data_IF_133487220328
#
_entry.id   IF_133487220328
#
_cell.length_a   1.000
_cell.length_b   1.000
_cell.length_c   1.000
_cell.angle_alpha   90.00
_cell.angle_beta   90.00
_cell.angle_gamma   90.00
#
_symmetry.space_group_name_H-M   'P 1'
#
loop_
_entity.id
_entity.type
_entity.pdbx_description
1 polymer ?
#
# COMPACT_ATOMS: atom_id res chain seq x y z
N UNK A 1 -24.82 11.78 24.20
CA UNK A 1 -23.67 11.60 23.90
C UNK A 1 -24.17 10.88 22.61
N UNK A 2 -23.93 10.91 21.36
CA UNK A 2 -23.68 10.45 20.40
C UNK A 2 -22.67 9.69 19.46
N UNK A 3 -22.38 8.64 19.85
CA UNK A 3 -21.04 8.44 19.53
C UNK A 3 -21.61 8.14 17.83
N UNK A 4 -20.95 9.03 17.46
CA UNK A 4 -21.21 8.87 15.14
C UNK A 4 -19.97 7.89 15.13
N UNK A 5 -20.31 6.77 14.62
CA UNK A 5 -19.03 5.91 13.77
C UNK A 5 -19.03 6.53 12.55
N UNK A 6 -17.66 7.36 12.47
CA UNK A 6 -17.50 7.55 11.33
C UNK A 6 -17.12 7.07 10.38
N UNK A 7 -18.49 5.70 9.14
CA UNK A 7 -18.15 5.23 8.30
C UNK A 7 -17.35 6.03 7.25
N UNK A 8 -16.57 5.47 6.89
CA UNK A 8 -15.41 5.72 5.37
C UNK A 8 -16.02 5.76 4.21
N UNK A 9 -16.39 7.23 3.70
CA UNK A 9 -17.61 6.86 2.75
C UNK A 9 -16.92 7.20 1.33
N UNK A 10 -16.90 6.40 0.81
CA UNK A 10 -16.57 6.32 -0.95
C UNK A 10 -17.50 7.64 -1.67
N UNK A 11 -16.86 8.63 -1.68
CA UNK A 11 -17.16 9.84 -2.27
C UNK A 11 -16.87 10.06 -4.16
N UNK A 12 -17.11 10.57 -4.38
CA UNK A 12 -16.20 11.33 -5.77
C UNK A 12 -15.21 12.33 -5.47
N UNK A 13 -14.16 12.36 -6.39
CA UNK A 13 -13.26 13.52 -5.91
C UNK A 13 -14.01 14.68 -5.67
N UNK A 14 -12.91 15.08 -4.27
CA UNK A 14 -13.78 16.24 -3.63
C UNK A 14 -13.35 17.46 -4.59
N UNK A 15 -14.11 18.49 -4.13
CA UNK A 15 -14.41 19.56 -5.14
C UNK A 15 -13.38 20.84 -4.56
N UNK A 16 -13.01 21.17 -5.58
CA UNK A 16 -12.05 21.96 -5.15
C UNK A 16 -10.36 21.51 -4.64
N UNK A 17 -10.02 19.94 -4.91
CA UNK A 17 -9.29 19.44 -4.51
C UNK A 17 -8.00 19.43 -5.09
N UNK A 18 -7.33 19.83 -4.51
CA UNK A 18 -5.56 20.18 -4.90
C UNK A 18 -4.49 19.00 -4.83
N UNK A 19 -3.83 18.72 -5.50
CA UNK A 19 -2.78 17.70 -5.18
C UNK A 19 -1.97 18.26 -4.06
N UNK A 20 -1.85 16.35 -3.39
CA UNK A 20 -1.19 16.39 -2.01
C UNK A 20 0.19 16.76 -2.11
N UNK A 21 1.02 17.73 -1.43
CA UNK A 21 2.33 17.49 -1.35
C UNK A 21 3.06 16.13 -1.54
N UNK A 22 4.28 16.22 -2.04
CA UNK A 22 5.13 14.50 -2.11
C UNK A 22 5.60 14.64 -0.98
N UNK A 23 5.88 15.07 0.28
CA UNK A 23 6.81 14.97 1.31
C UNK A 23 5.35 14.95 2.51
N UNK A 24 4.80 15.11 2.31
CA UNK A 24 3.28 14.64 3.60
C UNK A 24 3.00 13.07 2.80
N UNK A 25 2.75 12.63 1.60
CA UNK A 25 2.70 11.58 1.31
C UNK A 25 3.43 10.54 1.75
N UNK A 26 4.53 10.68 1.16
CA UNK A 26 5.73 9.81 1.76
C UNK A 26 6.05 9.79 3.11
N UNK A 27 5.34 10.82 4.13
CA UNK A 27 5.98 10.51 5.49
C UNK A 27 4.58 10.11 6.06
N UNK A 28 3.34 9.68 5.81
CA UNK A 28 2.46 9.49 5.63
C UNK A 28 2.58 7.70 5.79
N UNK A 29 3.15 7.45 4.24
CA UNK A 29 3.58 5.73 4.22
C UNK A 29 4.80 4.95 4.62
N UNK A 30 5.92 6.02 4.75
CA UNK A 30 7.26 5.52 5.24
C UNK A 30 7.16 5.11 6.90
N UNK A 31 7.43 3.78 6.67
CA UNK A 31 7.64 2.81 7.56
C UNK A 31 6.25 2.04 8.28
N UNK A 32 5.18 2.05 7.16
CA UNK A 32 4.20 1.61 7.00
C UNK A 32 3.82 0.18 6.49
N UNK A 33 2.21 -0.60 6.36
CA UNK A 33 2.11 -1.42 6.11
C UNK A 33 0.54 -0.95 5.45
N UNK A 34 0.43 -1.81 4.08
CA UNK A 34 -0.83 -1.66 3.83
C UNK A 34 -1.19 -3.20 3.92
N UNK A 35 -2.82 -3.23 3.90
CA UNK A 35 -2.91 -4.36 3.87
C UNK A 35 -4.24 -5.12 2.97
N UNK A 36 -3.60 -5.80 2.06
CA UNK A 36 -4.63 -6.24 0.91
C UNK A 36 -5.81 -7.24 1.39
N UNK A 37 -6.49 -6.94 1.04
CA UNK A 37 -8.05 -8.01 1.70
C UNK A 37 -7.85 -9.22 0.25
N UNK A 38 -7.49 -8.76 -0.81
CA UNK A 38 -7.90 -9.72 -1.65
C UNK A 38 -6.52 -11.27 -1.47
N UNK A 39 -5.84 -11.30 -1.14
CA UNK A 39 -4.56 -12.08 -0.71
C UNK A 39 -3.97 -12.48 0.58
N UNK A 40 -5.05 -11.76 1.77
CA UNK A 40 -4.23 -12.20 3.06
C UNK A 40 -2.50 -11.71 3.53
N UNK A 41 -2.37 -10.27 2.33
CA UNK A 41 -1.21 -10.16 2.28
C UNK A 41 -1.04 -8.43 2.21
N UNK A 42 -0.03 -8.25 1.80
CA UNK A 42 0.17 -6.28 2.01
C UNK A 42 1.66 -5.99 1.45
N UNK A 43 1.63 -4.37 1.43
CA UNK A 43 3.12 -4.01 0.68
C UNK A 43 3.60 -3.17 2.45
N UNK A 44 4.88 -3.41 2.66
CA UNK A 44 5.62 -2.34 3.58
C UNK A 44 6.18 -2.07 2.53
N UNK A 45 6.31 -0.15 3.23
CA UNK A 45 7.08 0.93 2.53
C UNK A 45 8.10 1.36 3.34
N UNK A 46 9.05 0.39 4.02
CA UNK A 46 10.57 0.86 3.97
C UNK A 46 11.41 1.67 4.32
N UNK A 47 12.31 2.22 4.71
CA UNK A 47 13.48 3.07 4.79
C UNK A 47 13.89 2.86 3.84
N UNK A 48 14.93 4.21 2.77
CA UNK A 48 15.43 4.02 1.46
C UNK A 48 14.82 3.90 0.59
N UNK A 49 13.59 4.37 0.75
CA UNK A 49 12.52 3.56 -0.27
C UNK A 49 12.39 2.40 -0.79
N UNK A 50 12.22 1.66 -0.12
CA UNK A 50 12.24 0.07 -0.54
C UNK A 50 11.03 -0.18 -0.32
N UNK A 51 10.55 -1.33 -0.76
CA UNK A 51 9.48 -2.07 -0.69
C UNK A 51 9.79 -3.19 -0.95
N UNK A 52 8.53 -4.15 0.23
CA UNK A 52 8.54 -5.06 0.11
C UNK A 52 7.08 -6.18 0.24
N UNK A 53 6.89 -6.48 -0.02
CA UNK A 53 4.86 -7.24 -0.16
C UNK A 53 4.82 -8.66 0.35
N UNK A 54 4.08 -9.24 0.63
CA UNK A 54 3.57 -10.54 0.53
C UNK A 54 2.03 -10.81 0.21
N UNK A 55 1.76 -11.90 -0.72
CA UNK A 55 0.45 -12.33 -0.98
C UNK A 55 0.11 -13.43 -1.09
N UNK A 56 -0.78 -14.11 -0.81
CA UNK A 56 -1.65 -15.57 -0.63
C UNK A 56 -2.31 -15.86 -1.01
N UNK A 57 -2.65 -15.05 -2.73
CA UNK A 57 -4.04 -15.65 -3.48
C UNK A 57 -3.98 -16.62 -4.00
N UNK A 58 -2.79 -17.56 -5.19
CA UNK A 58 -2.77 -18.61 -5.43
C UNK A 58 -1.66 -19.23 -4.91
N UNK A 59 -1.29 -19.29 -3.49
CA UNK A 59 -0.31 -19.87 -3.14
C UNK A 59 0.77 -18.26 -2.22
N UNK A 60 1.44 -18.88 -1.64
CA UNK A 60 2.75 -17.87 -0.85
C UNK A 60 3.55 -17.23 -1.68
N UNK A 61 3.31 -15.96 -1.92
CA UNK A 61 4.58 -14.87 -2.77
C UNK A 61 5.18 -14.07 -2.12
N UNK A 62 6.33 -13.76 -2.22
CA UNK A 62 6.85 -12.63 -1.50
C UNK A 62 7.75 -12.02 -2.92
N UNK A 63 7.98 -10.38 -2.68
CA UNK A 63 8.07 -9.39 -3.49
C UNK A 63 8.98 -8.10 -2.69
N UNK A 64 9.85 -8.09 -3.99
CA UNK A 64 10.58 -7.19 -3.30
C UNK A 64 10.79 -6.11 -4.72
N UNK A 65 11.48 -4.83 -3.84
CA UNK A 65 11.65 -3.70 -4.77
C UNK A 65 11.61 -2.02 -4.11
N UNK A 66 11.21 -1.35 -4.70
CA UNK A 66 11.09 0.08 -4.35
C UNK A 66 10.02 0.99 -4.60
N UNK A 67 9.81 2.06 -3.65
CA UNK A 67 8.41 3.00 -3.81
C UNK A 67 9.14 4.14 -3.80
N UNK A 68 8.37 5.00 -4.36
CA UNK A 68 8.30 6.45 -4.53
C UNK A 68 7.15 7.27 -4.95
N UNK A 69 7.16 8.91 -4.34
CA UNK A 69 6.10 9.56 -4.42
C UNK A 69 6.76 11.12 -5.78
N UNK A 70 5.27 10.95 -6.14
CA UNK A 70 5.62 11.62 -7.50
C UNK A 70 3.39 12.77 -7.45
N UNK A 71 4.13 13.51 -7.29
CA UNK A 71 2.77 14.45 -7.72
C UNK A 71 1.72 13.84 -6.71
N UNK A 72 1.86 13.85 -5.69
CA UNK A 72 0.78 12.91 -4.37
C UNK A 72 0.52 11.47 -4.96
N UNK A 73 1.29 10.95 -6.27
CA UNK A 73 0.72 9.39 -6.23
C UNK A 73 2.03 8.64 -5.40
N UNK A 74 1.66 8.10 -4.49
CA UNK A 74 2.59 6.88 -4.47
C UNK A 74 2.61 5.81 -5.14
N UNK A 75 3.83 5.09 -5.61
CA UNK A 75 3.89 4.10 -6.62
C UNK A 75 4.82 3.54 -5.87
N UNK A 76 4.57 2.02 -6.35
CA UNK A 76 5.66 0.85 -5.95
C UNK A 76 5.55 0.10 -7.02
N UNK A 77 7.10 -0.28 -7.26
CA UNK A 77 7.42 -1.14 -8.33
C UNK A 77 8.16 -2.70 -7.47
N UNK A 78 7.17 -3.47 -8.10
CA UNK A 78 7.60 -4.73 -7.20
C UNK A 78 8.11 -6.04 -7.85
N UNK A 79 9.21 -7.19 -8.03
CA UNK A 79 9.59 -8.05 -8.69
C UNK A 79 9.22 -8.98 -7.91
N UNK A 80 8.15 -10.12 -7.69
CA UNK A 80 7.11 -10.93 -7.77
C UNK A 80 8.23 -12.39 -7.44
N UNK A 81 8.43 -13.27 -6.37
CA UNK A 81 8.95 -14.58 -6.41
C UNK A 81 7.86 -15.49 -5.57
N UNK A 82 7.62 -16.66 -6.43
CA UNK A 82 6.96 -17.65 -5.75
C UNK A 82 7.65 -19.11 -6.08
N UNK A 83 6.82 -20.32 -5.40
CA UNK A 83 7.65 -21.58 -5.77
C UNK A 83 7.06 -21.97 -6.82
N UNK A 84 7.52 -22.12 -8.17
CA UNK A 84 7.62 -22.79 -9.42
C UNK A 84 8.24 -24.51 -9.21
N UNK A 85 7.38 -25.13 -9.53
CA UNK A 85 8.15 -26.67 -9.33
C UNK A 85 8.87 -26.73 -8.27
N UNK A 86 10.01 -27.64 -8.41
CA UNK A 86 11.39 -27.19 -8.31
C UNK A 86 12.13 -26.14 -7.92
N UNK A 87 11.93 -25.29 -8.20
CA UNK A 87 12.69 -23.49 -8.60
C UNK A 87 11.65 -22.93 -8.04
N UNK A 88 12.41 -21.52 -8.78
CA UNK A 88 11.21 -20.19 -7.69
C UNK A 88 11.04 -19.77 -8.88
N UNK A 89 9.95 -19.24 -9.60
CA UNK A 89 9.59 -18.21 -10.40
C UNK A 89 10.15 -17.04 -10.02
N UNK A 90 9.75 -16.16 -11.24
CA UNK A 90 9.75 -14.58 -10.49
C UNK A 90 9.05 -13.91 -11.68
N UNK A 91 8.45 -12.39 -11.55
CA UNK A 91 7.71 -11.72 -12.54
C UNK A 91 8.15 -10.21 -12.28
N UNK A 92 7.82 -9.18 -12.77
CA UNK A 92 8.05 -7.72 -12.38
C UNK A 92 6.07 -7.80 -12.38
N UNK A 93 5.80 -6.90 -11.38
CA UNK A 93 4.18 -6.61 -11.21
C UNK A 93 4.12 -5.95 -12.63
N UNK A 94 3.03 -6.41 -13.39
CA UNK A 94 2.30 -5.92 -14.74
C UNK A 94 2.29 -4.39 -14.78
N UNK A 95 1.96 -3.92 -13.40
CA UNK A 95 1.88 -1.94 -13.44
C UNK A 95 2.32 -1.92 -11.94
N UNK A 96 2.17 -0.75 -12.01
CA UNK A 96 2.92 -0.08 -10.22
C UNK A 96 1.69 -0.08 -9.87
N UNK A 97 1.74 -0.31 -8.70
CA UNK A 97 0.64 -0.26 -7.83
C UNK A 97 0.63 1.11 -6.82
N UNK A 98 -0.23 1.99 -7.26
CA UNK A 98 -0.36 3.04 -6.87
C UNK A 98 -1.67 3.82 -6.83
N UNK A 99 -1.62 4.81 -5.39
CA UNK A 99 -1.76 5.45 -4.77
C UNK A 99 -2.20 7.01 -4.80
N UNK A 100 -3.21 7.72 -5.51
CA UNK A 100 -3.07 9.16 -5.71
C UNK A 100 -3.91 9.56 -4.69
N UNK A 101 -3.55 10.77 -3.92
CA UNK A 101 -3.99 11.73 -3.43
C UNK A 101 -4.13 13.39 -3.22
N UNK A 102 -4.85 13.78 -2.82
CA UNK A 102 -5.56 14.96 -3.03
C UNK A 102 -5.67 15.61 -1.72
N UNK A 103 -5.56 16.63 -1.36
CA UNK A 103 -6.23 17.91 -0.34
C UNK A 103 -7.42 18.50 -0.82
N UNK A 104 -8.80 18.35 0.60
CA UNK A 104 -9.52 19.42 -0.25
C UNK A 104 -9.72 20.83 0.71
N UNK A 105 -10.36 21.31 0.36
CA UNK A 105 -10.24 23.20 0.72
C UNK A 105 -10.29 22.81 2.43
N UNK A 106 -10.75 22.09 2.99
CA UNK A 106 -10.81 22.12 4.88
C UNK A 106 -9.06 21.20 5.03
N UNK A 107 -8.05 20.75 4.29
CA UNK A 107 -7.32 20.16 4.46
C UNK A 107 -7.21 18.44 5.03
N UNK A 108 -8.47 18.02 4.95
CA UNK A 108 -8.57 16.70 4.96
C UNK A 108 -7.58 16.28 3.68
N UNK A 109 -6.98 14.98 3.54
CA UNK A 109 -6.56 14.46 2.45
C UNK A 109 -7.38 13.02 2.43
N UNK A 110 -7.33 13.25 1.29
CA UNK A 110 -8.12 11.79 0.08
C UNK A 110 -6.98 10.56 -0.53
N UNK A 111 -7.30 9.51 -0.88
CA UNK A 111 -6.72 8.78 -1.62
C UNK A 111 -7.70 8.01 -2.30
N UNK A 112 -7.02 7.46 -3.67
CA UNK A 112 -7.86 6.67 -4.40
C UNK A 112 -6.53 5.45 -5.03
N UNK A 113 -7.22 4.46 -5.32
CA UNK A 113 -6.31 3.30 -6.02
C UNK A 113 -6.16 3.22 -7.53
N UNK A 114 -5.25 3.18 -8.07
CA UNK A 114 -5.38 2.96 -9.89
C UNK A 114 -6.46 2.49 -10.46
N UNK A 115 -7.14 1.74 -9.91
CA UNK A 115 -8.47 0.77 -10.27
C UNK A 115 -9.56 1.35 -10.01
N UNK A 116 -9.42 1.86 -8.99
CA UNK A 116 -10.81 2.86 -8.19
C UNK A 116 -11.23 3.91 -8.60
N UNK A 117 -12.90 4.10 -9.19
CA UNK A 117 -13.37 5.44 -8.61
C UNK A 117 -13.40 6.20 -7.80
N UNK A 118 -13.17 5.60 -6.92
CA UNK A 118 -13.85 6.68 -5.30
C UNK A 118 -12.79 6.73 -4.72
N UNK A 119 -13.10 8.38 -4.18
CA UNK A 119 -11.91 8.78 -3.33
C UNK A 119 -12.56 8.29 -2.05
N UNK A 120 -11.39 7.85 -1.08
CA UNK A 120 -11.85 7.33 0.50
C UNK A 120 -10.67 8.78 1.38
N UNK A 121 -11.56 9.21 2.46
CA UNK A 121 -11.04 10.30 3.47
C UNK A 121 -9.20 9.41 3.93
N UNK A 122 -8.56 9.79 3.69
CA UNK A 122 -7.23 9.08 4.12
C UNK A 122 -7.38 9.54 5.97
N UNK A 123 -7.70 8.29 6.77
CA UNK A 123 -7.23 8.45 8.39
C UNK A 123 -5.92 7.93 9.08
N UNK A 124 -6.14 8.22 10.04
CA UNK A 124 -4.67 8.44 10.84
C UNK A 124 -4.18 7.03 11.20
N UNK A 125 -3.02 6.17 10.94
CA UNK A 125 -2.93 5.04 10.55
C UNK A 125 -3.38 3.99 11.54
N UNK A 126 -3.42 4.58 12.99
CA UNK A 126 -4.18 3.67 14.15
C UNK A 126 -6.04 3.18 13.88
N UNK A 127 -6.33 4.14 12.96
CA UNK A 127 -7.95 4.08 12.79
C UNK A 127 -8.09 3.17 11.60
N UNK A 128 -6.99 3.39 10.58
CA UNK A 128 -7.10 3.04 9.45
C UNK A 128 -6.45 1.08 9.23
N UNK A 129 -7.93 0.60 9.15
CA UNK A 129 -8.17 -1.19 9.58
C UNK A 129 -7.55 -2.02 8.36
N UNK A 130 -6.97 -1.02 6.87
CA UNK A 130 -6.26 -1.39 6.21
C UNK A 130 -4.69 -0.94 6.06
N UNK A 131 -4.21 -0.45 7.58
CA UNK A 131 -2.94 0.36 7.47
C UNK A 131 -2.59 -0.30 8.82
N UNK A 132 -1.02 -0.73 9.02
CA UNK A 132 -0.66 -1.27 10.14
C UNK A 132 1.45 -0.16 10.34
N UNK A 133 1.51 0.15 11.57
CA UNK A 133 2.43 0.46 11.65
C UNK A 133 4.05 -0.51 11.68
N UNK A 134 4.75 -0.18 10.88
CA UNK A 134 5.95 -1.06 10.26
C UNK A 134 5.58 -2.23 9.72
N UNK A 135 6.77 -3.56 9.37
CA UNK A 135 6.11 -4.44 8.86
C UNK A 135 5.58 -5.34 9.34
N UNK A 136 4.40 -5.41 9.01
CA UNK A 136 3.43 -6.47 9.40
C UNK A 136 3.56 -7.60 8.94
N UNK A 137 4.25 -7.97 7.98
CA UNK A 137 4.52 -8.97 7.15
C UNK A 137 5.97 -9.73 7.46
N UNK A 138 6.67 -9.15 8.17
CA UNK A 138 8.11 -9.36 8.45
C UNK A 138 8.54 -10.65 8.27
N UNK A 139 7.74 -11.58 9.00
CA UNK A 139 7.82 -12.97 9.47
C UNK A 139 7.65 -14.04 8.36
N UNK A 140 6.70 -13.70 7.84
CA UNK A 140 5.78 -14.50 6.62
C UNK A 140 7.15 -14.29 5.21
N UNK A 141 7.27 -12.49 5.15
CA UNK A 141 8.26 -12.08 3.83
C UNK A 141 9.63 -13.03 4.11
N UNK A 142 10.48 -13.01 5.50
CA UNK A 142 11.67 -13.72 6.32
C UNK A 142 11.11 -15.30 5.31
N UNK A 143 10.31 -15.49 6.35
CA UNK A 143 9.98 -17.09 5.56
C UNK A 143 10.05 -17.31 3.86
N UNK A 144 9.52 -16.96 3.85
CA UNK A 144 9.26 -17.22 2.07
C UNK A 144 10.43 -17.20 1.25
N UNK A 145 11.54 -15.87 1.81
CA UNK A 145 12.52 -15.57 1.18
C UNK A 145 13.13 -16.69 1.12
N UNK A 146 13.66 -17.19 2.38
CA UNK A 146 14.54 -17.97 2.81
C UNK A 146 13.90 -20.01 2.00
N UNK A 147 12.65 -19.79 2.14
CA UNK A 147 12.44 -20.91 0.98
C UNK A 147 12.22 -20.90 -0.33
N UNK A 148 12.53 -19.66 -0.70
CA UNK A 148 12.67 -19.47 -2.11
C UNK A 148 14.12 -19.37 -2.13
N UNK A 149 15.52 -19.27 -1.13
CA UNK A 149 16.80 -18.89 -1.51
C UNK A 149 17.05 -17.20 -1.87
N UNK A 150 15.91 -16.16 -1.66
CA UNK A 150 16.03 -14.63 -2.35
C UNK A 150 16.25 -13.71 -0.86
#
# INVERSE_FOLDING_TARGET
>A
MVLGAATAFADPKPKNAKITDSQTVANFYAGTSRIWTGCKGGVYFGGGFEATAYCNKQGPAVAVGKWSVKKGVICSNLTWFWKEGSGVGSKPGDRPNCIAHVTDAEGNIWRRWNDDTDWWRLQPIKDDTKAKKGNAFKGKISRMRRKLNV
#
